data_IF_265108158417
#
_entry.id   IF_265108158417
#
_cell.length_a   1.000
_cell.length_b   1.000
_cell.length_c   1.000
_cell.angle_alpha   90.00
_cell.angle_beta   90.00
_cell.angle_gamma   90.00
#
_symmetry.space_group_name_H-M   'P 1'
#
loop_
_entity.id
_entity.type
_entity.pdbx_description
1 polymer ?
#
# COMPACT_ATOMS: atom_id res chain seq x y z
N UNK A 1 82.92 24.35 -16.17
CA UNK A 1 82.04 24.01 -17.08
C UNK A 1 81.14 23.84 -15.99
N UNK A 2 80.03 24.27 -15.70
CA UNK A 2 78.67 23.77 -14.94
C UNK A 2 77.49 24.19 -15.92
N UNK A 3 76.73 23.12 -16.35
CA UNK A 3 75.78 23.02 -17.19
C UNK A 3 74.99 22.34 -16.20
N UNK A 4 73.80 23.43 -16.18
CA UNK A 4 72.59 23.37 -15.60
C UNK A 4 71.27 22.27 -16.44
N UNK A 5 70.72 21.53 -15.58
CA UNK A 5 69.68 20.72 -15.61
C UNK A 5 68.45 21.70 -15.35
N UNK A 6 67.05 22.03 -16.31
CA UNK A 6 66.22 22.62 -15.96
C UNK A 6 65.33 21.63 -15.16
N UNK A 7 64.54 22.53 -13.82
CA UNK A 7 63.55 21.66 -12.97
C UNK A 7 61.88 21.93 -14.14
N UNK A 8 61.71 20.94 -14.06
CA UNK A 8 60.14 20.48 -14.33
C UNK A 8 59.50 20.91 -13.47
N UNK A 9 58.66 22.24 -13.91
CA UNK A 9 57.38 22.59 -12.98
C UNK A 9 56.27 21.85 -13.98
N UNK A 10 56.06 20.57 -12.55
CA UNK A 10 54.80 20.05 -12.87
C UNK A 10 53.71 20.82 -12.09
N UNK A 11 52.81 22.36 -12.63
CA UNK A 11 52.05 22.07 -12.12
C UNK A 11 51.05 20.72 -11.95
N UNK A 12 50.72 20.48 -10.62
CA UNK A 12 49.61 19.63 -9.68
C UNK A 12 48.50 20.21 -10.24
N UNK A 13 47.56 20.42 -11.01
CA UNK A 13 46.27 20.29 -10.93
C UNK A 13 45.25 19.71 -9.58
N UNK A 14 45.14 20.24 -8.86
CA UNK A 14 45.01 19.52 -7.89
C UNK A 14 43.33 19.08 -7.92
N UNK A 15 42.89 18.13 -8.00
CA UNK A 15 41.81 17.29 -8.40
C UNK A 15 40.66 17.58 -7.47
N UNK A 16 39.77 18.20 -7.35
CA UNK A 16 38.87 18.71 -6.29
C UNK A 16 38.24 17.64 -6.01
N UNK A 17 38.54 17.03 -4.30
CA UNK A 17 37.43 16.44 -3.89
C UNK A 17 36.19 16.61 -4.11
N UNK A 18 35.28 14.81 -4.42
CA UNK A 18 33.81 15.39 -4.91
C UNK A 18 33.73 15.77 -3.85
N UNK A 19 32.19 16.45 -4.26
CA UNK A 19 31.35 17.54 -3.26
C UNK A 19 30.98 16.50 -2.00
N UNK A 20 30.87 16.71 -0.92
CA UNK A 20 30.16 16.15 0.67
C UNK A 20 29.10 15.59 -0.01
N UNK A 21 28.69 14.19 0.40
CA UNK A 21 27.06 14.29 0.63
C UNK A 21 26.46 15.36 1.03
N UNK A 22 25.30 15.95 0.31
CA UNK A 22 23.90 16.67 1.42
C UNK A 22 23.52 15.98 2.84
N UNK A 23 23.19 16.31 4.06
CA UNK A 23 23.01 15.78 5.29
C UNK A 23 21.93 15.35 5.26
N UNK A 24 21.19 16.44 4.10
CA UNK A 24 19.35 16.26 4.34
C UNK A 24 19.39 16.46 2.63
N UNK A 25 17.77 15.95 1.72
CA UNK A 25 17.50 15.75 1.04
C UNK A 25 17.63 17.42 0.37
N UNK A 26 17.20 18.36 0.98
CA UNK A 26 16.90 19.87 1.22
C UNK A 26 17.80 20.43 0.92
N UNK A 27 19.32 20.04 1.14
CA UNK A 27 21.14 20.05 0.86
C UNK A 27 21.03 20.15 -0.50
N UNK A 28 20.78 18.87 -1.18
CA UNK A 28 21.19 18.65 -2.40
C UNK A 28 20.68 19.37 -3.92
N UNK A 29 22.35 20.09 -3.85
CA UNK A 29 22.08 21.09 -4.88
C UNK A 29 21.87 21.33 -6.74
N UNK A 30 21.49 20.10 -6.34
CA UNK A 30 19.94 19.47 -8.06
C UNK A 30 18.87 19.67 -7.32
N UNK A 31 18.19 19.95 -6.30
CA UNK A 31 16.99 20.85 -5.87
C UNK A 31 17.10 21.71 -5.73
N UNK A 32 17.94 22.77 -5.94
CA UNK A 32 17.92 24.44 -5.69
C UNK A 32 17.14 24.98 -7.40
N UNK A 33 17.62 24.31 -8.38
CA UNK A 33 16.54 25.11 -9.59
C UNK A 33 15.11 24.84 -9.81
N UNK A 34 14.25 23.44 -8.90
CA UNK A 34 13.51 23.21 -8.53
C UNK A 34 12.33 24.18 -7.72
N UNK A 35 13.09 24.54 -6.52
CA UNK A 35 12.71 25.47 -5.14
C UNK A 35 12.65 26.55 -6.50
N UNK A 36 13.41 27.52 -7.08
CA UNK A 36 13.46 28.78 -7.83
C UNK A 36 12.08 29.08 -8.40
N UNK A 37 11.44 27.44 -9.19
CA UNK A 37 10.54 27.58 -10.28
C UNK A 37 9.06 27.03 -9.61
N UNK A 38 9.10 26.56 -8.20
CA UNK A 38 7.73 26.35 -8.19
C UNK A 38 7.49 26.81 -6.57
N UNK A 39 6.57 27.54 -6.66
CA UNK A 39 5.79 28.49 -5.20
C UNK A 39 5.54 27.61 -4.31
N UNK A 40 4.50 26.27 -5.35
CA UNK A 40 3.61 25.35 -4.12
C UNK A 40 4.96 24.60 -3.81
N UNK A 41 6.10 24.22 -4.34
CA UNK A 41 7.19 23.50 -3.46
C UNK A 41 7.62 24.06 -2.50
N UNK A 42 7.74 25.82 -2.49
CA UNK A 42 8.43 26.66 -1.44
C UNK A 42 7.59 26.78 -0.19
N UNK A 43 6.23 26.94 -0.83
CA UNK A 43 4.93 27.03 0.29
C UNK A 43 4.79 25.68 0.88
N UNK A 44 5.39 24.47 0.35
CA UNK A 44 5.11 23.04 1.24
C UNK A 44 6.25 23.43 2.23
N UNK A 45 7.50 23.23 1.41
CA UNK A 45 8.71 23.53 2.52
C UNK A 45 8.56 24.48 3.67
N UNK A 46 7.75 26.11 3.80
CA UNK A 46 7.43 26.58 5.00
C UNK A 46 6.53 25.97 5.98
N UNK A 47 5.40 24.93 5.22
CA UNK A 47 4.85 24.23 5.89
C UNK A 47 5.47 22.87 6.96
N UNK A 48 6.25 22.34 6.36
CA UNK A 48 6.92 21.35 7.03
C UNK A 48 7.91 21.67 8.05
N UNK A 49 8.35 22.83 7.87
CA UNK A 49 8.90 23.81 8.73
C UNK A 49 8.13 24.54 9.82
N UNK A 50 7.16 24.67 9.53
CA UNK A 50 6.14 25.37 10.99
C UNK A 50 5.67 24.35 11.85
N UNK A 51 5.29 23.02 10.75
CA UNK A 51 4.64 21.99 11.15
C UNK A 51 5.83 20.90 12.36
N UNK A 52 7.37 20.97 12.33
CA UNK A 52 8.55 20.30 12.56
C UNK A 52 8.43 18.74 11.95
N UNK A 53 8.19 18.71 10.59
CA UNK A 53 8.56 17.70 10.01
C UNK A 53 9.99 17.77 9.05
N UNK A 54 10.52 17.07 9.65
CA UNK A 54 11.92 16.93 8.71
C UNK A 54 12.03 16.11 7.59
N UNK A 55 12.59 16.54 6.74
CA UNK A 55 13.01 16.39 5.51
C UNK A 55 14.32 15.24 5.54
N UNK A 56 14.23 14.03 5.22
CA UNK A 56 16.01 13.06 5.69
C UNK A 56 15.66 11.97 4.31
N UNK A 57 17.54 11.28 4.45
CA UNK A 57 16.94 10.19 3.41
C UNK A 57 16.60 8.92 4.02
N UNK A 58 16.32 8.20 3.34
CA UNK A 58 16.15 7.17 3.99
C UNK A 58 17.22 6.05 3.35
N UNK A 59 16.63 4.50 3.39
CA UNK A 59 18.19 3.53 2.88
C UNK A 59 17.93 3.83 1.11
N UNK A 60 18.71 3.46 0.39
CA UNK A 60 18.74 3.10 -1.06
C UNK A 60 17.67 2.16 -0.74
N UNK A 61 17.03 2.06 -2.31
CA UNK A 61 15.99 1.45 -2.27
C UNK A 61 14.45 1.18 -1.56
N UNK A 62 14.79 1.91 -0.18
CA UNK A 62 13.61 1.74 0.48
C UNK A 62 12.39 2.36 0.42
N UNK A 63 12.65 3.55 -0.88
CA UNK A 63 11.19 3.66 -1.29
C UNK A 63 11.28 5.49 -0.43
N UNK A 64 9.77 5.97 -0.94
CA UNK A 64 10.07 7.19 -0.68
C UNK A 64 8.94 6.94 -0.03
N UNK A 65 8.48 7.79 1.31
CA UNK A 65 7.12 7.92 2.38
C UNK A 65 6.85 9.19 3.07
N UNK A 66 5.59 9.28 3.79
CA UNK A 66 5.67 10.26 5.13
C UNK A 66 5.57 9.48 6.22
N UNK A 67 6.62 9.83 7.04
CA UNK A 67 6.23 9.25 8.52
C UNK A 67 5.49 10.30 9.23
N UNK A 68 4.07 9.98 9.59
CA UNK A 68 2.93 11.02 10.25
C UNK A 68 3.71 11.66 11.31
N UNK A 69 3.70 13.41 11.13
CA UNK A 69 3.92 13.96 12.50
C UNK A 69 5.70 13.83 12.68
N UNK A 70 6.25 12.95 11.64
CA UNK A 70 7.95 13.34 11.95
C UNK A 70 8.65 13.47 10.97
N UNK A 71 8.28 13.19 9.75
CA UNK A 71 9.46 13.31 8.82
C UNK A 71 8.86 12.58 7.48
N UNK A 72 9.31 13.21 6.44
CA UNK A 72 9.34 12.89 5.15
C UNK A 72 10.36 11.96 4.85
N UNK A 73 9.99 11.23 4.16
CA UNK A 73 11.77 10.79 4.03
C UNK A 73 11.91 10.08 2.42
N UNK A 74 12.96 10.37 1.86
CA UNK A 74 13.29 9.90 0.68
C UNK A 74 14.04 9.19 0.17
N UNK A 75 14.19 8.67 -0.65
CA UNK A 75 14.98 7.26 -1.30
C UNK A 75 16.30 7.47 -1.93
N UNK A 76 17.77 7.40 -0.71
CA UNK A 76 18.71 7.71 -0.92
C UNK A 76 19.16 7.38 -2.44
N UNK A 77 18.63 6.79 -3.56
CA UNK A 77 18.58 6.70 -4.58
C UNK A 77 18.44 7.84 -5.73
N UNK A 78 17.47 8.96 -5.12
CA UNK A 78 17.56 10.36 -5.45
C UNK A 78 18.38 11.39 -5.37
N UNK A 79 19.57 10.99 -4.36
CA UNK A 79 20.83 11.92 -4.75
C UNK A 79 21.50 12.13 -5.59
N UNK A 80 21.88 13.53 -5.84
CA UNK A 80 22.12 14.01 -7.37
C UNK A 80 20.69 14.08 -8.48
N UNK A 81 19.67 13.47 -8.04
CA UNK A 81 18.79 13.63 -8.64
C UNK A 81 17.63 14.74 -8.40
N UNK A 82 18.15 15.52 -8.49
CA UNK A 82 16.66 16.96 -7.88
C UNK A 82 15.34 16.78 -8.42
N UNK A 83 15.40 16.59 -9.86
CA UNK A 83 13.84 16.26 -10.32
C UNK A 83 13.34 15.16 -9.22
N UNK A 84 14.04 14.21 -8.97
CA UNK A 84 13.67 13.50 -8.97
C UNK A 84 13.17 13.30 -7.11
N UNK A 85 13.89 13.84 -6.65
CA UNK A 85 13.66 14.87 -5.31
C UNK A 85 12.39 15.56 -4.95
N UNK A 86 12.36 16.31 -5.95
CA UNK A 86 11.08 17.26 -6.08
C UNK A 86 9.66 17.10 -6.31
N UNK A 87 9.65 15.71 -7.37
CA UNK A 87 8.54 14.74 -7.61
C UNK A 87 8.14 14.30 -6.21
N UNK A 88 8.88 13.48 -5.76
CA UNK A 88 8.97 12.32 -3.73
C UNK A 88 8.43 13.79 -3.50
N UNK A 89 8.76 15.16 -3.24
CA UNK A 89 8.90 15.66 -2.13
C UNK A 89 7.89 16.20 -2.39
N UNK A 90 7.37 16.57 -3.41
CA UNK A 90 5.97 17.51 -3.87
C UNK A 90 4.86 16.28 -3.75
N UNK A 91 5.04 15.21 -3.62
CA UNK A 91 3.63 14.15 -3.59
C UNK A 91 3.05 13.97 -2.16
N UNK A 92 4.91 13.27 -0.73
CA UNK A 92 4.78 13.50 0.19
C UNK A 92 4.16 14.59 0.81
N UNK A 93 4.27 16.09 0.52
CA UNK A 93 3.33 17.23 0.98
C UNK A 93 2.15 17.16 0.53
N UNK A 94 1.74 16.67 -0.47
CA UNK A 94 0.27 16.38 -0.75
C UNK A 94 -0.59 15.60 0.59
N UNK A 95 0.07 13.98 0.56
CA UNK A 95 -0.14 13.65 2.30
C UNK A 95 0.24 14.22 3.07
N UNK A 96 0.86 15.06 3.16
CA UNK A 96 0.60 15.90 4.74
C UNK A 96 0.02 17.23 4.69
N UNK A 97 -0.38 17.77 3.89
CA UNK A 97 -1.52 18.59 3.71
C UNK A 97 -2.90 18.11 3.46
N UNK A 98 -3.11 16.76 3.38
CA UNK A 98 -4.50 16.25 3.28
C UNK A 98 -4.83 15.53 4.95
N UNK A 99 -6.00 16.44 5.23
CA UNK A 99 -6.68 16.20 6.34
C UNK A 99 -8.14 15.96 6.34
N UNK A 100 -8.63 15.20 5.40
CA UNK A 100 -9.53 14.58 5.50
C UNK A 100 -9.66 13.30 6.09
N UNK A 101 -10.65 13.16 7.22
CA UNK A 101 -10.66 11.81 8.15
C UNK A 101 -10.93 10.47 6.82
N UNK A 102 -10.25 9.46 6.88
CA UNK A 102 -11.14 8.16 6.60
C UNK A 102 -12.12 7.67 7.12
N UNK A 103 -12.90 7.68 6.05
CA UNK A 103 -14.81 7.49 6.38
C UNK A 103 -14.08 5.99 6.67
N UNK A 104 -14.53 5.41 8.40
CA UNK A 104 -14.39 4.10 8.35
C UNK A 104 -15.84 3.45 8.45
N UNK A 105 -17.13 4.06 7.76
CA UNK A 105 -18.48 3.04 7.95
C UNK A 105 -18.60 1.70 7.08
N UNK A 106 -17.83 1.68 5.60
CA UNK A 106 -17.90 0.63 4.97
C UNK A 106 -16.89 0.45 4.66
N UNK A 107 -16.69 -0.94 4.15
CA UNK A 107 -14.88 -0.95 3.16
C UNK A 107 -14.97 -0.40 2.36
N UNK A 108 -15.90 0.11 1.31
CA UNK A 108 -16.29 0.93 0.05
C UNK A 108 -15.90 2.32 0.26
N UNK A 109 -15.95 2.74 1.80
CA UNK A 109 -16.35 4.45 1.90
C UNK A 109 -14.59 4.61 2.66
N UNK A 110 -13.57 3.48 3.35
CA UNK A 110 -12.33 3.40 4.03
C UNK A 110 -11.97 3.72 2.47
N UNK A 111 -11.82 2.78 1.49
CA UNK A 111 -10.92 2.70 0.05
C UNK A 111 -11.19 3.91 -0.53
N UNK A 112 -12.43 4.41 -0.52
CA UNK A 112 -12.65 5.34 -1.42
C UNK A 112 -11.83 7.13 -0.49
N UNK A 113 -12.02 6.82 0.92
CA UNK A 113 -11.15 7.91 1.63
C UNK A 113 -9.23 7.65 1.12
N UNK A 114 -9.09 6.47 1.77
CA UNK A 114 -7.84 6.39 1.13
C UNK A 114 -6.97 6.95 -0.12
N UNK A 115 -8.00 6.59 -0.63
CA UNK A 115 -7.66 6.62 -2.48
C UNK A 115 -7.49 8.47 -2.59
N UNK A 116 -8.40 9.16 -1.67
CA UNK A 116 -8.45 10.68 -1.86
C UNK A 116 -7.40 11.18 -1.25
N UNK A 117 -6.82 10.40 -0.41
CA UNK A 117 -4.83 10.66 0.13
C UNK A 117 -4.30 10.69 -1.17
N UNK A 118 -3.86 9.61 -1.95
CA UNK A 118 -3.44 9.20 -2.91
C UNK A 118 -3.42 10.22 -3.94
N UNK A 119 -4.47 10.28 -4.40
CA UNK A 119 -5.06 11.34 -5.32
C UNK A 119 -4.53 12.96 -4.77
N UNK A 120 -4.86 13.55 -3.44
CA UNK A 120 -4.57 14.53 -3.04
C UNK A 120 -2.80 14.54 -3.27
N UNK A 121 -1.66 13.95 -3.04
CA UNK A 121 -0.41 13.43 -2.97
C UNK A 121 -0.13 14.00 -4.89
N UNK A 122 -1.17 13.10 -5.71
CA UNK A 122 -0.96 12.85 -7.21
C UNK A 122 -0.84 14.40 -7.69
N UNK A 123 -2.12 15.01 -6.94
CA UNK A 123 -2.54 16.55 -7.61
C UNK A 123 -1.39 17.40 -7.10
N UNK A 124 -0.47 17.07 -5.74
CA UNK A 124 0.24 17.96 -5.25
C UNK A 124 1.12 18.59 -6.45
N UNK A 125 1.89 16.71 -6.55
CA UNK A 125 3.03 16.71 -7.73
C UNK A 125 2.64 17.16 -8.95
N UNK A 126 1.14 17.21 -9.78
CA UNK A 126 0.82 17.54 -11.01
C UNK A 126 1.51 19.08 -11.08
N UNK A 127 0.74 20.19 -9.79
CA UNK A 127 0.38 21.25 -9.55
C UNK A 127 2.23 22.05 -9.36
N UNK A 128 3.40 21.33 -8.54
CA UNK A 128 4.59 21.17 -9.09
C UNK A 128 5.24 21.63 -9.85
N UNK A 129 5.09 20.66 -10.39
CA UNK A 129 5.36 20.33 -12.20
C UNK A 129 5.07 20.87 -12.97
N UNK A 130 3.83 21.38 -12.75
CA UNK A 130 3.08 22.32 -13.54
C UNK A 130 3.81 23.39 -13.49
N UNK A 131 4.24 24.05 -12.39
CA UNK A 131 5.06 25.91 -12.21
C UNK A 131 6.09 25.34 -12.65
N UNK A 132 6.87 24.57 -12.33
CA UNK A 132 8.35 24.46 -12.76
C UNK A 132 8.29 24.12 -14.50
N UNK A 133 7.77 23.42 -15.02
CA UNK A 133 7.41 23.72 -16.82
C UNK A 133 7.20 24.96 -17.22
N UNK A 134 5.94 25.62 -16.38
CA UNK A 134 5.81 27.32 -16.70
C UNK A 134 7.35 28.21 -16.26
N UNK A 135 7.78 27.99 -15.81
CA UNK A 135 9.23 28.31 -15.40
C UNK A 135 10.33 27.88 -16.31
N UNK A 136 9.79 27.21 -16.94
CA UNK A 136 11.05 26.77 -18.41
C UNK A 136 12.01 25.33 -17.81
N UNK A 137 11.54 24.75 -16.06
CA UNK A 137 12.01 24.04 -15.75
C UNK A 137 12.03 22.47 -16.69
N UNK A 138 12.77 21.85 -16.07
CA UNK A 138 13.08 20.50 -16.97
C UNK A 138 11.48 19.69 -15.81
N UNK A 139 11.22 18.95 -17.01
CA UNK A 139 10.32 17.43 -16.54
C UNK A 139 10.48 16.90 -15.43
N UNK A 140 9.96 16.97 -14.06
CA UNK A 140 9.87 16.03 -13.10
C UNK A 140 9.40 15.10 -13.39
N UNK A 141 8.00 15.10 -14.33
CA UNK A 141 6.99 13.84 -13.69
C UNK A 141 5.62 13.92 -12.74
N UNK A 142 5.24 13.14 -13.38
CA UNK A 142 4.43 12.79 -11.94
C UNK A 142 4.03 11.11 -11.51
N UNK A 143 4.24 11.10 -9.98
CA UNK A 143 4.69 9.35 -9.56
C UNK A 143 3.15 9.10 -10.37
N UNK A 144 3.47 7.43 -10.51
CA UNK A 144 2.25 6.37 -10.50
C UNK A 144 3.54 6.05 -12.10
N UNK A 145 3.01 4.74 -11.94
CA UNK A 145 3.42 3.11 -13.24
C UNK A 145 2.25 3.48 -14.46
N UNK A 146 3.37 2.70 -15.80
CA UNK A 146 2.78 2.82 -17.06
C UNK A 146 2.49 4.58 -17.54
N UNK A 147 0.66 4.44 -17.98
CA UNK A 147 0.00 5.57 -18.56
C UNK A 147 -0.41 6.25 -17.47
N UNK A 148 0.02 6.18 -16.43
CA UNK A 148 -1.20 6.58 -15.22
C UNK A 148 -0.46 8.02 -15.18
N UNK A 149 0.44 8.28 -15.18
CA UNK A 149 1.12 9.90 -15.43
C UNK A 149 0.11 10.79 -16.23
N UNK A 150 0.56 10.18 -17.01
CA UNK A 150 -0.60 11.23 -18.13
C UNK A 150 -2.15 11.38 -17.96
N UNK A 151 -2.65 10.25 -17.47
CA UNK A 151 -3.90 10.10 -17.07
C UNK A 151 -4.00 11.39 -16.03
N UNK A 152 -2.97 11.11 -14.91
CA UNK A 152 -2.91 12.50 -13.73
C UNK A 152 -3.26 13.30 -14.13
N UNK A 153 -1.63 13.84 -15.30
CA UNK A 153 -1.57 14.86 -15.46
C UNK A 153 -3.09 16.02 -16.60
N UNK A 154 -3.77 15.41 -17.56
CA UNK A 154 -5.08 15.26 -17.93
C UNK A 154 -5.82 16.22 -17.05
N UNK A 155 -6.13 14.99 -15.70
CA UNK A 155 -7.02 15.45 -14.79
C UNK A 155 -6.74 16.86 -13.87
N UNK A 156 -5.26 16.87 -13.64
CA UNK A 156 -4.91 18.21 -12.54
C UNK A 156 -4.54 19.59 -13.87
N UNK A 157 -4.53 19.24 -15.20
CA UNK A 157 -4.79 20.28 -15.78
C UNK A 157 -6.45 20.79 -16.00
N UNK A 158 -6.70 20.24 -15.90
CA UNK A 158 -8.57 20.23 -16.10
C UNK A 158 -9.18 21.04 -14.76
N UNK A 159 -8.49 20.76 -13.74
CA UNK A 159 -8.85 21.10 -11.87
C UNK A 159 -7.84 22.23 -12.16
N UNK A 160 -7.32 22.66 -12.67
CA UNK A 160 -6.36 24.22 -12.74
C UNK A 160 -6.63 25.10 -13.53
N UNK A 161 -7.27 24.58 -14.84
CA UNK A 161 -8.52 25.37 -15.50
C UNK A 161 -9.39 25.66 -15.16
N UNK A 162 -9.73 25.28 -13.76
CA UNK A 162 -11.02 25.63 -12.96
C UNK A 162 -11.85 25.01 -14.24
N UNK A 163 -12.03 23.69 -14.54
CA UNK A 163 -13.19 23.27 -15.08
C UNK A 163 -13.94 22.13 -14.52
N UNK A 164 -13.67 21.89 -13.11
CA UNK A 164 -14.35 20.97 -11.82
C UNK A 164 -13.24 21.51 -10.87
N UNK A 165 -14.05 21.38 -9.77
CA UNK A 165 -13.34 21.62 -8.30
C UNK A 165 -12.98 20.48 -7.64
N UNK A 166 -11.84 20.48 -6.51
CA UNK A 166 -10.85 20.09 -6.04
C UNK A 166 -11.51 18.73 -5.46
N UNK A 167 -12.62 18.23 -5.35
CA UNK A 167 -13.41 17.13 -4.94
C UNK A 167 -13.89 16.28 -5.96
N UNK A 168 -13.89 16.81 -7.29
CA UNK A 168 -14.29 15.81 -8.69
C UNK A 168 -12.70 15.22 -9.12
N UNK A 169 -11.85 16.62 -8.61
CA UNK A 169 -10.13 15.96 -9.16
C UNK A 169 -9.46 15.20 -8.72
N UNK A 170 -9.91 14.75 -7.06
CA UNK A 170 -9.14 13.74 -6.17
C UNK A 170 -10.18 12.65 -6.42
N UNK A 171 -11.79 12.61 -6.67
CA UNK A 171 -12.40 11.61 -7.24
C UNK A 171 -11.41 10.68 -8.61
N UNK A 172 -11.69 11.72 -9.47
CA UNK A 172 -10.99 11.14 -10.73
C UNK A 172 -10.16 10.73 -10.95
N UNK A 173 -9.25 11.14 -9.77
CA UNK A 173 -7.41 10.82 -9.59
C UNK A 173 -7.74 9.14 -8.93
N UNK A 174 -8.65 9.02 -8.10
CA UNK A 174 -8.43 7.81 -6.69
C UNK A 174 -9.28 7.15 -7.71
N UNK A 175 -10.26 6.99 -8.75
CA UNK A 175 -10.00 6.11 -9.59
C UNK A 175 -9.82 5.40 -10.50
N UNK A 176 -8.93 5.98 -10.97
CA UNK A 176 -7.05 5.79 -12.03
C UNK A 176 -6.57 4.93 -10.78
N UNK A 177 -5.94 5.66 -9.69
CA UNK A 177 -5.38 5.44 -8.75
C UNK A 177 -5.40 3.99 -8.45
N UNK A 178 -6.68 3.46 -8.08
CA UNK A 178 -7.31 2.23 -7.28
C UNK A 178 -6.20 0.82 -8.09
N UNK A 179 -6.14 1.31 -9.09
CA UNK A 179 -5.83 -0.23 -10.07
C UNK A 179 -3.78 -0.23 -9.93
N UNK A 180 -3.29 1.30 -9.19
CA UNK A 180 -2.11 0.79 -8.75
C UNK A 180 -1.84 0.02 -7.79
N UNK A 181 -0.10 -0.63 -7.80
CA UNK A 181 0.70 -1.52 -6.82
C UNK A 181 1.41 -0.49 -6.06
N UNK A 182 1.21 -0.87 -4.93
CA UNK A 182 1.80 0.11 -3.69
C UNK A 182 3.20 -0.49 -3.67
N UNK A 183 4.44 0.02 -3.47
CA UNK A 183 5.87 -0.04 -3.34
C UNK A 183 5.75 -1.27 -2.32
N UNK A 184 5.21 -0.61 -1.57
CA UNK A 184 5.29 -1.98 -0.25
C UNK A 184 4.72 -3.57 -0.85
N UNK A 185 4.10 -3.42 -1.37
CA UNK A 185 3.52 -4.66 -2.32
C UNK A 185 2.58 -4.89 -3.59
N UNK A 186 3.41 -5.63 -4.33
CA UNK A 186 3.42 -5.79 -5.72
C UNK A 186 2.39 -6.75 -6.50
N UNK A 187 1.93 -7.69 -5.33
CA UNK A 187 0.76 -8.33 -5.59
C UNK A 187 -0.61 -7.98 -5.37
N UNK A 188 -0.80 -7.14 -5.14
CA UNK A 188 -2.33 -6.11 -4.70
C UNK A 188 -2.23 -4.67 -5.59
N UNK A 189 -3.52 -4.61 -5.65
CA UNK A 189 -4.22 -2.96 -5.95
C UNK A 189 -4.11 -2.65 -4.66
N UNK A 190 -4.07 -0.83 -5.35
CA UNK A 190 -4.05 0.12 -3.93
C UNK A 190 -5.49 -0.39 -3.06
N UNK A 191 -7.01 -0.84 -4.09
CA UNK A 191 -8.14 -0.96 -3.84
C UNK A 191 -8.15 -1.88 -2.99
N UNK A 192 -7.37 -3.31 -3.64
CA UNK A 192 -7.17 -4.81 -2.59
C UNK A 192 -6.41 -4.35 -1.28
N UNK A 193 -5.66 -3.67 -1.04
CA UNK A 193 -4.80 -3.44 -0.39
C UNK A 193 -5.32 -2.66 1.04
N UNK A 194 -5.72 -1.38 0.93
CA UNK A 194 -6.66 -0.61 1.49
C UNK A 194 -8.01 -1.77 2.17
N UNK A 195 -8.84 -2.03 1.22
CA UNK A 195 -9.76 -3.37 1.60
C UNK A 195 -9.41 -3.93 2.54
N UNK A 196 -8.41 -5.07 2.02
CA UNK A 196 -7.89 -5.64 2.97
C UNK A 196 -7.08 -5.38 4.39
N UNK A 197 -6.76 -4.34 4.80
CA UNK A 197 -6.55 -3.45 6.11
C UNK A 197 -7.86 -4.03 6.58
N UNK A 198 -9.10 -2.90 5.77
CA UNK A 198 -10.62 -2.91 6.29
C UNK A 198 -10.70 -4.06 7.12
N UNK A 199 -10.88 -5.09 6.12
CA UNK A 199 -11.17 -6.24 6.34
C UNK A 199 -11.08 -6.72 7.63
N UNK A 200 -9.03 -6.65 7.77
CA UNK A 200 -8.61 -6.95 9.13
C UNK A 200 -8.84 -6.22 10.37
N UNK A 201 -8.68 -5.32 10.15
CA UNK A 201 -8.26 -4.43 11.43
C UNK A 201 -9.71 -3.09 11.78
N UNK A 202 -10.22 -3.30 10.88
CA UNK A 202 -11.55 -1.77 11.37
C UNK A 202 -13.05 -2.77 10.97
N UNK A 203 -13.05 -3.20 10.33
CA UNK A 203 -14.45 -4.01 10.53
C UNK A 203 -14.72 -4.94 12.00
N UNK A 204 -13.92 -5.66 12.44
CA UNK A 204 -13.78 -6.22 13.50
C UNK A 204 -14.05 -5.47 15.06
N UNK A 205 -13.36 -4.12 14.43
CA UNK A 205 -13.63 -3.31 15.74
C UNK A 205 -15.10 -2.23 16.31
N UNK A 206 -15.82 -2.47 14.71
CA UNK A 206 -16.85 -1.64 14.46
C UNK A 206 -18.06 -2.19 14.30
N UNK A 207 -18.35 -3.10 14.50
CA UNK A 207 -18.91 -4.46 14.96
C UNK A 207 -19.31 -3.99 15.96
N UNK A 208 -20.82 -3.47 16.66
CA UNK A 208 -20.90 -3.35 18.25
C UNK A 208 -20.68 -4.60 18.60
N UNK A 209 -20.68 -4.71 20.25
CA UNK A 209 -20.50 -5.67 21.11
C UNK A 209 -21.66 -5.92 21.04
N UNK A 210 -22.13 -6.56 19.53
CA UNK A 210 -23.72 -6.60 19.95
C UNK A 210 -23.90 -8.17 21.14
N UNK A 211 -25.08 -8.31 21.83
CA UNK A 211 -25.66 -9.06 22.09
C UNK A 211 -25.05 -10.07 21.87
N UNK A 212 -24.86 -11.73 22.78
CA UNK A 212 -24.26 -12.78 22.15
C UNK A 212 -25.15 -13.10 21.11
N UNK A 213 -24.76 -13.56 20.09
CA UNK A 213 -26.29 -14.40 19.24
C UNK A 213 -26.84 -15.05 19.86
N UNK A 214 -27.83 -15.16 19.89
CA UNK A 214 -28.88 -16.61 20.01
C UNK A 214 -28.45 -18.08 19.91
N UNK A 215 -28.05 -18.47 20.68
CA UNK A 215 -27.49 -20.05 20.66
C UNK A 215 -27.87 -21.14 19.68
N UNK A 216 -28.31 -20.45 18.24
CA UNK A 216 -29.62 -21.81 17.95
C UNK A 216 -29.18 -21.31 16.61
N UNK A 217 -27.66 -21.26 16.02
CA UNK A 217 -26.81 -21.74 14.53
C UNK A 217 -25.81 -22.29 15.09
N UNK A 218 -25.76 -23.51 15.62
CA UNK A 218 -24.98 -24.32 15.89
C UNK A 218 -23.85 -25.00 15.13
N UNK A 219 -24.34 -25.07 14.13
CA UNK A 219 -23.68 -25.16 12.63
C UNK A 219 -23.73 -24.98 11.44
N UNK A 220 -23.13 -24.96 10.25
CA UNK A 220 -23.47 -25.07 8.98
C UNK A 220 -24.34 -25.62 8.28
N UNK A 221 -25.46 -26.04 7.26
CA UNK A 221 -26.02 -26.82 7.02
C UNK A 221 -25.14 -27.95 6.12
N UNK A 222 -25.34 -29.20 6.31
CA UNK A 222 -25.14 -30.24 6.01
C UNK A 222 -24.19 -30.47 4.44
N UNK A 223 -25.57 -29.59 3.65
CA UNK A 223 -25.28 -29.50 1.95
C UNK A 223 -24.77 -27.67 1.89
N UNK A 224 -23.71 -27.20 2.53
CA UNK A 224 -22.73 -26.14 2.18
C UNK A 224 -21.43 -26.29 2.36
N UNK A 225 -21.25 -25.76 1.35
CA UNK A 225 -19.34 -25.93 0.94
C UNK A 225 -18.17 -25.48 2.05
N UNK A 226 -18.97 -25.30 2.98
CA UNK A 226 -18.31 -25.20 4.30
C UNK A 226 -18.36 -26.24 5.42
N UNK A 227 -19.35 -26.96 5.05
CA UNK A 227 -19.63 -27.95 6.16
C UNK A 227 -18.74 -29.11 6.17
N UNK A 228 -17.83 -29.38 5.10
CA UNK A 228 -16.78 -30.46 5.06
C UNK A 228 -15.47 -30.62 6.48
N UNK A 229 -14.90 -29.00 5.84
CA UNK A 229 -14.07 -28.36 6.62
C UNK A 229 -14.59 -28.03 8.18
N UNK A 230 -15.52 -27.98 7.88
CA UNK A 230 -16.12 -27.39 9.81
C UNK A 230 -16.38 -28.64 9.94
N UNK A 231 -16.77 -29.46 9.64
CA UNK A 231 -17.49 -30.90 10.61
C UNK A 231 -15.89 -31.44 11.25
N UNK A 232 -14.68 -31.90 10.41
CA UNK A 232 -13.20 -32.19 10.30
C UNK A 232 -12.72 -31.27 11.44
N UNK A 233 -12.71 -30.23 11.59
CA UNK A 233 -12.42 -29.35 12.59
C UNK A 233 -12.97 -29.27 14.03
N UNK A 234 -14.37 -29.45 13.79
CA UNK A 234 -15.33 -29.57 14.92
C UNK A 234 -14.81 -30.91 15.74
N UNK A 235 -14.59 -32.23 15.05
CA UNK A 235 -14.29 -32.96 15.94
C UNK A 235 -12.55 -32.84 16.59
N UNK A 236 -12.30 -32.00 16.25
CA UNK A 236 -10.74 -31.97 16.45
C UNK A 236 -10.90 -30.74 18.38
N UNK A 237 -12.05 -29.74 17.70
CA UNK A 237 -12.03 -28.56 18.78
C UNK A 237 -12.64 -29.03 20.17
N UNK A 238 -12.18 -28.66 21.28
CA UNK A 238 -12.83 -28.88 22.39
C UNK A 238 -14.70 -28.44 22.39
N UNK A 239 -15.40 -28.78 23.14
CA UNK A 239 -16.59 -28.68 23.16
C UNK A 239 -16.75 -26.88 23.77
N UNK A 240 -16.21 -26.33 24.49
CA UNK A 240 -16.01 -25.42 24.79
C UNK A 240 -15.66 -24.43 24.17
N UNK A 241 -15.14 -24.67 22.53
CA UNK A 241 -14.84 -23.50 21.48
C UNK A 241 -15.93 -23.55 20.61
N UNK A 242 -16.84 -22.19 20.42
CA UNK A 242 -18.61 -21.99 19.94
C UNK A 242 -18.16 -22.33 18.51
N UNK A 243 -19.09 -22.55 17.77
CA UNK A 243 -19.08 -23.34 16.66
C UNK A 243 -18.99 -22.06 15.32
N UNK A 244 -19.13 -21.01 15.84
CA UNK A 244 -18.47 -19.78 15.14
C UNK A 244 -17.27 -19.66 15.12
N UNK A 245 -16.27 -19.94 16.32
CA UNK A 245 -15.19 -20.09 15.81
C UNK A 245 -14.48 -21.24 15.04
N UNK A 246 -14.96 -22.14 15.13
CA UNK A 246 -14.39 -23.68 14.15
C UNK A 246 -14.63 -23.00 13.21
N UNK A 247 -15.93 -22.66 12.60
CA UNK A 247 -16.36 -22.21 11.41
C UNK A 247 -15.57 -21.21 10.69
N UNK A 248 -15.42 -19.90 11.28
CA UNK A 248 -14.39 -18.98 10.73
C UNK A 248 -12.77 -19.95 10.80
N UNK A 249 -12.74 -20.71 11.43
CA UNK A 249 -10.93 -21.91 11.35
C UNK A 249 -11.57 -22.16 10.02
N UNK A 250 -12.53 -23.05 9.36
CA UNK A 250 -12.83 -23.59 8.72
C UNK A 250 -12.25 -22.76 7.51
N UNK A 251 -12.99 -21.78 7.37
CA UNK A 251 -12.91 -20.86 5.82
C UNK A 251 -11.96 -19.86 5.82
N UNK A 252 -10.26 -19.94 6.80
CA UNK A 252 -9.42 -19.55 6.93
C UNK A 252 -8.60 -20.58 6.58
N UNK A 253 -8.49 -21.82 6.91
CA UNK A 253 -8.16 -23.45 6.90
C UNK A 253 -8.14 -23.22 5.35
N UNK A 254 -9.61 -23.04 4.59
CA UNK A 254 -10.03 -23.39 3.17
C UNK A 254 -8.87 -22.50 2.35
N UNK A 255 -8.65 -21.27 2.58
CA UNK A 255 -8.41 -20.37 2.11
C UNK A 255 -6.84 -20.44 1.61
N UNK A 256 -6.24 -20.68 2.71
CA UNK A 256 -4.62 -21.56 2.88
C UNK A 256 -4.61 -22.97 2.25
N UNK A 257 -5.93 -23.36 1.53
CA UNK A 257 -5.45 -24.53 0.61
C UNK A 257 -5.24 -25.87 1.39
N UNK A 258 -5.95 -25.45 3.00
CA UNK A 258 -5.58 -26.94 3.74
C UNK A 258 -6.87 -27.92 3.12
N UNK A 259 -6.84 -29.25 3.43
CA UNK A 259 -7.65 -29.67 2.42
C UNK A 259 -8.38 -30.76 4.22
N UNK A 260 -9.51 -30.64 4.09
CA UNK A 260 -10.36 -31.24 5.53
C UNK A 260 -9.47 -32.60 5.72
N UNK A 261 -8.96 -33.75 4.90
CA UNK A 261 -8.36 -35.03 5.63
C UNK A 261 -6.82 -34.39 5.72
N UNK A 262 -6.22 -33.51 5.58
CA UNK A 262 -4.53 -33.16 6.00
C UNK A 262 -4.82 -31.99 7.49
N UNK A 263 -6.09 -31.64 7.51
CA UNK A 263 -6.17 -30.07 8.63
C UNK A 263 -5.89 -30.87 10.06
N UNK A 264 -5.05 -30.45 10.78
CA UNK A 264 -4.39 -30.79 11.89
C UNK A 264 -4.69 -29.50 13.26
N UNK A 265 -5.81 -29.66 14.17
CA UNK A 265 -6.03 -28.55 15.13
C UNK A 265 -5.20 -28.57 16.50
N UNK A 266 -4.30 -27.82 17.00
CA UNK A 266 -3.38 -27.68 18.04
C UNK A 266 -4.15 -26.51 18.61
N UNK A 267 -3.82 -26.75 19.96
CA UNK A 267 -4.52 -25.77 21.02
C UNK A 267 -3.51 -25.40 22.12
N UNK A 268 -3.30 -23.83 22.61
CA UNK A 268 -2.48 -23.47 23.14
C UNK A 268 -2.81 -22.44 24.28
N UNK A 269 -3.33 -21.72 25.12
CA UNK A 269 -3.94 -21.17 25.68
C UNK A 269 -5.54 -20.76 24.83
N UNK A 270 -5.30 -19.17 24.69
CA UNK A 270 -6.50 -18.37 23.81
C UNK A 270 -6.00 -18.61 22.35
N UNK A 271 -5.29 -19.51 22.05
CA UNK A 271 -4.57 -19.67 20.50
C UNK A 271 -4.92 -20.93 19.75
N UNK A 272 -5.57 -20.86 18.67
CA UNK A 272 -5.55 -22.51 17.91
C UNK A 272 -4.92 -21.85 16.60
N UNK A 273 -4.41 -23.12 16.02
CA UNK A 273 -3.61 -23.40 14.61
C UNK A 273 -4.40 -24.06 13.94
N UNK A 274 -4.45 -24.25 13.35
CA UNK A 274 -4.98 -25.21 12.33
C UNK A 274 -3.57 -25.48 11.21
N UNK A 275 -2.99 -26.57 10.91
CA UNK A 275 -2.26 -26.75 10.13
C UNK A 275 -2.32 -28.19 9.19
N UNK A 276 -1.61 -28.13 8.00
CA UNK A 276 -1.32 -29.00 6.81
C UNK A 276 -0.77 -30.38 7.33
N UNK A 277 -1.51 -31.40 7.98
CA UNK A 277 -0.20 -32.92 7.33
C UNK A 277 0.77 -32.85 6.29
N UNK A 278 -0.58 -32.43 5.59
CA UNK A 278 0.43 -32.58 3.93
C UNK A 278 -0.36 -31.91 3.12
N UNK A 279 0.90 -30.70 2.17
CA UNK A 279 2.26 -30.52 2.51
C UNK A 279 2.38 -29.69 3.71
N UNK A 280 3.41 -30.04 4.58
CA UNK A 280 3.83 -29.73 6.01
C UNK A 280 4.20 -27.76 5.62
N UNK A 281 3.71 -27.15 6.36
CA UNK A 281 4.45 -26.14 6.53
C UNK A 281 3.47 -24.77 6.13
N UNK A 282 2.06 -25.34 5.74
CA UNK A 282 0.46 -23.98 5.52
C UNK A 282 0.27 -24.50 7.18
N UNK A 283 -0.16 -23.16 7.55
CA UNK A 283 -1.04 -22.81 8.75
C UNK A 283 -2.15 -21.89 9.24
N UNK A 284 -2.53 -21.97 9.77
CA UNK A 284 -3.72 -20.19 10.19
C UNK A 284 -3.46 -20.58 11.82
N UNK A 285 -3.72 -19.80 12.38
CA UNK A 285 -4.02 -19.05 13.70
C UNK A 285 -4.88 -18.10 13.92
N UNK A 286 -6.08 -18.68 14.74
CA UNK A 286 -7.17 -17.75 15.11
C UNK A 286 -6.84 -17.75 16.99
N UNK A 287 -7.77 -16.62 17.27
CA UNK A 287 -7.54 -16.42 18.80
C UNK A 287 -8.85 -16.27 19.08
N UNK A 288 -9.16 -16.99 20.47
CA UNK A 288 -10.22 -17.70 20.43
C UNK A 288 -10.68 -17.13 21.86
N UNK A 289 -10.12 -16.37 22.47
CA UNK A 289 -10.02 -15.08 23.38
C UNK A 289 -10.72 -13.72 22.75
N UNK A 290 -10.74 -14.07 21.58
CA UNK A 290 -11.67 -12.60 20.92
C UNK A 290 -13.11 -13.05 20.19
N UNK A 291 -13.99 -12.41 20.04
CA UNK A 291 -15.14 -12.53 19.51
C UNK A 291 -15.31 -13.17 17.82
N UNK A 292 -15.22 -14.24 17.68
CA UNK A 292 -15.33 -14.80 16.10
C UNK A 292 -16.46 -14.07 15.32
N UNK A 293 -16.28 -13.98 13.87
CA UNK A 293 -17.46 -13.19 13.08
C UNK A 293 -18.22 -14.71 13.13
N UNK A 294 -19.48 -14.07 13.04
CA UNK A 294 -21.00 -14.40 12.41
C UNK A 294 -20.97 -15.72 11.95
N UNK A 295 -21.79 -16.47 12.20
CA UNK A 295 -22.01 -17.76 11.37
C UNK A 295 -22.17 -17.26 9.65
N UNK A 296 -23.27 -16.41 9.55
CA UNK A 296 -23.59 -15.91 8.48
C UNK A 296 -22.49 -15.06 7.74
N UNK A 297 -21.58 -14.40 8.75
CA UNK A 297 -21.19 -13.85 7.72
C UNK A 297 -19.49 -14.81 6.54
N UNK A 298 -19.46 -15.95 7.80
CA UNK A 298 -18.63 -16.78 7.56
C UNK A 298 -19.07 -17.75 6.53
N UNK A 299 -20.02 -18.28 6.45
CA UNK A 299 -20.72 -18.73 5.49
C UNK A 299 -20.64 -17.97 3.84
N UNK A 300 -20.76 -16.62 4.00
CA UNK A 300 -20.99 -15.77 2.99
C UNK A 300 -19.71 -15.74 2.30
N UNK A 301 -18.34 -15.66 3.46
CA UNK A 301 -16.69 -15.57 2.96
C UNK A 301 -16.68 -16.86 2.37
N UNK A 302 -17.38 -18.21 2.89
CA UNK A 302 -16.91 -19.28 2.18
C UNK A 302 -17.53 -19.44 0.56
N UNK A 303 -18.86 -19.33 0.43
CA UNK A 303 -19.56 -19.21 -0.76
C UNK A 303 -18.75 -18.49 -1.73
N UNK A 304 -17.82 -17.22 -1.07
CA UNK A 304 -17.15 -16.06 -2.03
C UNK A 304 -15.99 -16.65 -2.48
N UNK A 305 -14.92 -17.19 -1.65
CA UNK A 305 -14.03 -18.00 -2.23
C UNK A 305 -14.50 -19.61 -3.22
N UNK A 306 -15.18 -19.86 -2.99
CA UNK A 306 -16.22 -20.95 -4.02
C UNK A 306 -16.14 -20.32 -4.65
N UNK A 307 -16.54 -19.15 -5.39
CA UNK A 307 -17.01 -18.79 -6.34
C UNK A 307 -15.48 -18.32 -7.87
N UNK A 308 -14.57 -17.67 -6.57
CA UNK A 308 -13.62 -17.28 -6.95
C UNK A 308 -12.82 -18.37 -7.61
N UNK A 309 -12.54 -19.57 -6.69
CA UNK A 309 -11.75 -20.55 -6.99
C UNK A 309 -12.54 -20.80 -8.60
N UNK A 310 -13.77 -21.28 -9.01
CA UNK A 310 -14.20 -21.72 -9.74
C UNK A 310 -14.10 -21.22 -11.05
N UNK A 311 -13.82 -19.96 -10.68
CA UNK A 311 -13.86 -18.93 -11.73
C UNK A 311 -12.37 -18.73 -12.35
N UNK A 312 -10.84 -19.11 -11.36
CA UNK A 312 -9.65 -19.43 -11.51
C UNK A 312 -9.64 -20.81 -12.28
N UNK A 313 -10.16 -22.08 -11.85
CA UNK A 313 -10.37 -22.97 -12.47
C UNK A 313 -11.03 -22.94 -13.79
N UNK A 314 -11.77 -22.24 -14.04
CA UNK A 314 -12.49 -22.13 -15.38
C UNK A 314 -11.53 -21.77 -16.68
N UNK A 315 -11.04 -20.17 -15.66
CA UNK A 315 -10.10 -19.32 -17.00
C UNK A 315 -8.55 -20.09 -17.04
N UNK A 316 -8.17 -21.35 -16.60
CA UNK A 316 -7.18 -22.03 -16.19
C UNK A 316 -7.37 -23.32 -17.46
N UNK A 317 -8.96 -23.77 -17.54
CA UNK A 317 -9.20 -24.86 -18.75
C UNK A 317 -9.32 -23.81 -19.91
N UNK A 318 -9.55 -22.86 -19.76
CA UNK A 318 -9.32 -22.06 -21.45
C UNK A 318 -8.21 -21.64 -21.97
N UNK A 319 -7.23 -21.72 -20.96
CA UNK A 319 -5.79 -20.99 -21.73
C UNK A 319 -5.63 -22.30 -22.83
N UNK A 320 -5.42 -21.28 -24.56
CA UNK A 320 -5.23 -22.07 -25.14
C UNK A 320 -3.94 -23.18 -25.34
N UNK A 321 -3.71 -24.27 -25.73
CA UNK A 321 -2.34 -25.51 -25.58
C UNK A 321 -1.64 -24.37 -26.12
N UNK A 322 -0.25 -24.38 -26.02
CA UNK A 322 0.75 -23.78 -26.65
C UNK A 322 1.19 -25.21 -27.99
N UNK A 323 1.93 -24.46 -29.25
CA UNK A 323 2.30 -25.12 -30.02
C UNK A 323 2.88 -26.93 -29.27
N UNK A 324 2.25 -27.97 -29.78
CA UNK A 324 3.07 -29.17 -30.07
C UNK A 324 4.39 -28.96 -30.82
N UNK A 325 5.44 -29.50 -30.97
CA UNK A 325 6.53 -29.23 -31.42
C UNK A 325 6.72 -29.25 -33.36
#
# INVERSE_FOLDING_TARGET
MTGSMPESNASQASASAPPARPATPLQDPSLQPFLEQSATLRGGLAQLRHDRIDVIWGRAGGGTYLDPGRAIVIDENALGHGGRIARSLSHEMGHHRFTERPDMSSREAYVASMLRGEAAATLSNAQVRKEILAGGGADIGISGSGDRPRQYAVIADHYLAGRFGRDAALDQIGQVFKTEQPSVSTHSTYEQYYGGYYDRAIAPRMRPHGTPEPLDVAAPPQGHAAYPMYSALREQFPASVSDAHVLHASVLARAEGIRERDAQVFMKDDQAWVAASFPPGTRIQIDLGSAPPSMSDSLQRAAQQETLQQQNAASLAQAPGGPSR
#
